data_IF_659533042436
#
_entry.id   IF_659533042436
#
_cell.length_a   1.000
_cell.length_b   1.000
_cell.length_c   1.000
_cell.angle_alpha   90.00
_cell.angle_beta   90.00
_cell.angle_gamma   90.00
#
_symmetry.space_group_name_H-M   'P 1'
#
loop_
_entity.id
_entity.type
_entity.pdbx_description
1 polymer ?
#
# COMPACT_ATOMS: atom_id res chain seq x y z
N UNK A 1 13.23 2.84 -20.89
CA UNK A 1 12.09 3.49 -20.31
C UNK A 1 11.94 4.82 -21.08
N UNK A 2 10.53 5.25 -21.64
CA UNK A 2 10.99 6.77 -21.99
C UNK A 2 10.77 7.63 -21.27
N UNK A 3 12.25 8.80 -21.31
CA UNK A 3 11.79 9.86 -20.33
C UNK A 3 10.53 10.24 -20.26
N UNK A 4 9.36 9.96 -19.87
CA UNK A 4 8.27 11.10 -20.32
C UNK A 4 6.99 10.51 -19.46
N UNK A 5 6.61 11.15 -19.18
CA UNK A 5 5.38 10.71 -18.51
C UNK A 5 3.75 10.37 -19.36
N UNK A 6 3.81 9.22 -19.10
CA UNK A 6 2.77 8.88 -19.36
C UNK A 6 1.42 9.13 -19.01
N UNK A 7 0.17 9.28 -19.20
CA UNK A 7 -1.29 9.55 -18.47
C UNK A 7 -2.47 8.30 -18.35
N UNK A 8 -2.39 8.13 -16.74
CA UNK A 8 -3.73 7.25 -17.09
C UNK A 8 -4.81 8.17 -16.72
N UNK A 9 -6.05 7.51 -17.22
CA UNK A 9 -7.41 8.00 -16.97
C UNK A 9 -8.65 7.12 -16.67
N UNK A 10 -8.85 6.95 -15.56
CA UNK A 10 -9.94 5.92 -15.47
C UNK A 10 -11.16 6.97 -16.00
N UNK A 11 -12.23 6.40 -16.25
CA UNK A 11 -13.55 6.98 -16.67
C UNK A 11 -15.08 6.70 -16.81
N UNK A 12 -15.39 7.07 -16.45
CA UNK A 12 -17.45 7.10 -16.51
C UNK A 12 -17.71 6.79 -17.84
N UNK A 13 -18.51 5.69 -17.53
CA UNK A 13 -19.43 5.16 -19.27
C UNK A 13 -18.20 4.79 -19.75
N UNK A 14 -17.50 3.88 -19.49
CA UNK A 14 -16.40 3.54 -20.85
C UNK A 14 -15.14 3.15 -20.34
N UNK A 15 -14.63 2.57 -21.12
CA UNK A 15 -12.92 2.30 -21.10
C UNK A 15 -12.09 3.11 -20.61
N UNK A 16 -11.33 2.69 -19.94
CA UNK A 16 -10.15 3.40 -19.19
C UNK A 16 -9.70 3.72 -20.17
N UNK A 17 -8.37 4.80 -20.03
CA UNK A 17 -6.63 4.96 -20.87
C UNK A 17 -6.28 4.75 -20.01
N UNK A 18 -5.03 4.37 -21.27
CA UNK A 18 -3.37 4.63 -20.81
C UNK A 18 -2.84 5.06 -21.85
N UNK A 19 -2.42 6.21 -21.90
CA UNK A 19 -1.57 7.39 -22.84
C UNK A 19 -0.65 6.72 -22.69
N UNK A 20 0.73 6.20 -23.31
CA UNK A 20 1.91 6.60 -23.39
C UNK A 20 2.42 7.67 -24.55
N UNK A 21 3.17 8.32 -23.97
CA UNK A 21 3.67 9.50 -24.32
C UNK A 21 4.61 9.43 -25.41
N UNK A 22 4.56 9.39 -26.70
CA UNK A 22 5.76 9.23 -27.80
C UNK A 22 6.67 10.17 -28.09
N UNK A 23 6.88 11.05 -26.59
CA UNK A 23 8.44 12.00 -26.87
C UNK A 23 8.14 13.05 -28.00
N UNK A 24 7.19 13.14 -28.60
CA UNK A 24 6.79 14.23 -29.97
C UNK A 24 5.74 14.64 -29.76
N UNK A 25 4.85 15.14 -28.67
CA UNK A 25 3.70 16.15 -28.02
C UNK A 25 2.67 14.85 -28.31
N UNK A 26 2.56 14.14 -29.24
CA UNK A 26 1.82 12.55 -29.03
C UNK A 26 1.56 11.52 -28.18
N UNK A 27 0.35 11.29 -28.02
CA UNK A 27 0.13 9.66 -27.51
C UNK A 27 -0.46 8.88 -28.27
N UNK A 28 -0.24 7.83 -27.58
CA UNK A 28 -0.99 6.31 -28.05
C UNK A 28 -1.78 5.84 -27.12
N UNK A 29 -2.87 5.02 -26.90
CA UNK A 29 -3.85 4.59 -26.38
C UNK A 29 -3.31 2.76 -25.86
N UNK A 30 -2.65 2.75 -24.94
CA UNK A 30 -2.12 1.33 -24.68
C UNK A 30 -3.16 0.94 -23.39
N UNK A 31 -4.53 1.02 -23.24
CA UNK A 31 -4.95 0.62 -22.14
C UNK A 31 -5.34 -0.58 -22.46
N UNK A 32 -5.36 -1.26 -23.83
CA UNK A 32 -6.14 -2.24 -23.90
C UNK A 32 -5.11 -3.29 -23.88
N UNK A 33 -3.71 -2.93 -24.62
CA UNK A 33 -2.75 -3.58 -24.70
C UNK A 33 -1.97 -3.67 -23.21
N UNK A 34 -2.29 -3.01 -22.27
CA UNK A 34 -1.47 -3.23 -20.91
C UNK A 34 -2.54 -3.76 -20.06
N UNK A 35 -3.69 -3.76 -20.41
CA UNK A 35 -4.54 -4.87 -19.35
C UNK A 35 -5.23 -3.77 -18.71
N UNK A 36 -5.33 -2.36 -18.86
CA UNK A 36 -6.48 -1.56 -17.74
C UNK A 36 -7.44 -0.59 -18.50
N UNK A 37 -8.16 -1.19 -19.38
CA UNK A 37 -9.09 -0.86 -19.72
C UNK A 37 -10.37 -1.16 -19.22
N UNK A 38 -10.81 -2.02 -18.62
CA UNK A 38 -11.84 -2.03 -17.54
C UNK A 38 -13.38 -1.41 -18.36
N UNK A 39 -13.50 -2.10 -19.28
CA UNK A 39 -14.45 -1.34 -20.50
C UNK A 39 -15.91 -0.96 -19.60
N UNK A 40 -16.14 -2.01 -18.84
CA UNK A 40 -17.78 -2.03 -18.04
C UNK A 40 -17.72 -1.81 -16.42
N UNK A 41 -16.44 -0.82 -16.32
CA UNK A 41 -16.34 -0.18 -15.15
C UNK A 41 -16.56 1.42 -15.32
N UNK A 42 -17.16 1.93 -13.73
CA UNK A 42 -16.90 3.57 -13.86
C UNK A 42 -16.09 3.95 -13.27
N UNK A 43 -15.03 4.37 -13.34
CA UNK A 43 -14.04 5.15 -12.69
C UNK A 43 -13.83 6.55 -11.88
N UNK A 44 -13.71 6.35 -10.72
CA UNK A 44 -13.83 7.47 -10.16
C UNK A 44 -12.49 8.10 -9.15
N UNK A 45 -12.22 7.40 -8.36
CA UNK A 45 -10.65 8.06 -8.06
C UNK A 45 -9.81 6.78 -7.94
N UNK A 46 -8.48 7.20 -8.67
CA UNK A 46 -6.84 6.43 -8.67
C UNK A 46 -5.93 7.07 -8.11
N UNK A 47 -4.99 6.27 -7.32
CA UNK A 47 -3.56 6.34 -6.95
C UNK A 47 -2.55 5.81 -7.58
N UNK A 48 -1.21 6.36 -7.50
CA UNK A 48 -0.24 5.70 -8.03
C UNK A 48 0.76 5.58 -7.15
N UNK A 49 1.25 4.33 -7.08
CA UNK A 49 2.50 3.98 -6.38
C UNK A 49 3.08 2.30 -6.52
N UNK A 50 4.24 1.93 -5.65
CA UNK A 50 4.63 0.86 -5.59
C UNK A 50 4.10 -0.04 -4.87
N UNK A 51 3.19 -1.31 -4.64
CA UNK A 51 2.33 -1.57 -3.86
C UNK A 51 3.12 -2.82 -3.32
N UNK A 52 3.88 -3.15 -4.39
CA UNK A 52 5.05 -4.54 -3.85
C UNK A 52 6.47 -4.03 -4.07
N UNK A 53 6.92 -2.80 -4.13
CA UNK A 53 8.29 -2.37 -3.90
C UNK A 53 9.51 -2.52 -5.32
N UNK A 54 8.67 -2.90 -6.02
CA UNK A 54 9.54 -3.79 -7.13
C UNK A 54 10.17 -2.55 -7.75
N UNK A 55 9.77 -1.18 -7.73
CA UNK A 55 10.23 0.30 -8.50
C UNK A 55 9.72 -0.17 -9.62
N UNK A 56 8.91 -0.56 -9.52
CA UNK A 56 7.92 0.13 -10.97
C UNK A 56 6.09 0.80 -10.13
N UNK A 57 5.66 1.47 -11.25
CA UNK A 57 4.73 2.63 -10.99
C UNK A 57 3.15 1.17 -10.66
N UNK A 58 2.60 0.88 -10.00
CA UNK A 58 1.18 0.40 -9.67
C UNK A 58 -0.03 1.27 -9.83
N UNK A 59 -1.05 0.72 -10.30
CA UNK A 59 -2.33 1.40 -10.37
C UNK A 59 -3.58 0.93 -9.17
N UNK A 60 -4.00 1.50 -8.51
CA UNK A 60 -5.10 1.36 -7.52
C UNK A 60 -5.90 2.35 -7.94
N UNK A 61 -7.65 2.28 -8.41
CA UNK A 61 -8.44 2.92 -8.46
C UNK A 61 -9.94 2.22 -8.04
N UNK A 62 -11.23 2.50 -8.44
CA UNK A 62 -12.05 2.88 -7.44
C UNK A 62 -13.11 2.81 -8.35
N UNK A 63 -14.33 1.65 -8.55
CA UNK A 63 -15.53 1.91 -9.28
C UNK A 63 -16.26 2.05 -8.25
N UNK A 64 -17.63 3.36 -9.45
CA UNK A 64 -18.69 3.22 -8.78
C UNK A 64 -19.73 2.34 -8.64
N UNK A 65 -20.00 1.85 -7.52
CA UNK A 65 -20.68 0.30 -7.50
C UNK A 65 -20.32 -0.82 -8.36
N UNK A 66 -19.09 -0.60 -8.69
CA UNK A 66 -18.10 -1.79 -9.25
C UNK A 66 -16.83 -1.93 -8.86
N UNK A 67 -16.34 -3.27 -8.78
CA UNK A 67 -15.69 -3.91 -8.54
C UNK A 67 -14.61 -3.05 -8.42
N UNK A 68 -13.47 -3.02 -7.40
CA UNK A 68 -12.76 -2.38 -6.93
C UNK A 68 -11.41 -2.79 -7.63
N UNK A 69 -10.29 -2.12 -7.93
CA UNK A 69 -8.75 -2.90 -9.25
C UNK A 69 -7.51 -2.24 -8.28
N UNK A 70 -6.79 -3.47 -7.90
CA UNK A 70 -5.48 -2.67 -7.61
C UNK A 70 -4.22 -3.50 -8.68
N UNK A 71 -4.07 -3.25 -9.66
CA UNK A 71 -3.04 -3.56 -10.88
C UNK A 71 -1.60 -2.97 -10.45
N UNK A 72 -0.67 -4.73 -10.70
CA UNK A 72 0.83 -4.30 -10.54
C UNK A 72 1.26 -4.46 -11.67
N UNK A 73 1.98 -3.65 -11.88
CA UNK A 73 2.96 -3.53 -13.16
C UNK A 73 3.79 -4.50 -13.52
N UNK A 74 3.98 -5.29 -14.46
CA UNK A 74 4.89 -6.17 -14.93
C UNK A 74 6.46 -5.89 -15.61
N UNK A 75 7.50 -6.25 -16.32
CA UNK A 75 8.56 -6.13 -17.02
C UNK A 75 8.09 -5.72 -18.52
N UNK A 76 7.14 -5.85 -18.87
CA UNK A 76 6.67 -5.72 -20.20
C UNK A 76 5.36 -4.31 -20.22
N UNK A 77 5.74 -4.02 -19.09
CA UNK A 77 4.09 -2.99 -18.95
C UNK A 77 3.28 -3.14 -19.06
N UNK A 78 2.84 -4.38 -18.64
CA UNK A 78 0.99 -4.73 -18.44
C UNK A 78 0.93 -5.07 -16.93
N UNK A 79 -0.09 -5.20 -16.73
CA UNK A 79 -0.82 -4.56 -15.74
C UNK A 79 -1.55 -5.99 -15.17
N UNK A 80 -1.54 -6.01 -14.00
CA UNK A 80 -2.50 -7.66 -13.31
C UNK A 80 -3.30 -7.05 -12.56
N UNK A 81 -4.53 -7.37 -12.26
CA UNK A 81 -5.25 -7.04 -10.62
C UNK A 81 -4.87 -7.93 -10.00
N UNK A 82 -5.16 -7.83 -8.96
CA UNK A 82 -4.80 -8.77 -7.76
C UNK A 82 -5.65 -8.14 -6.42
N UNK A 83 -6.38 -7.31 -6.80
CA UNK A 83 -7.46 -7.24 -5.60
C UNK A 83 -8.57 -8.58 -5.67
N UNK A 84 -8.68 -8.79 -4.41
CA UNK A 84 -9.07 -9.98 -3.87
C UNK A 84 -9.87 -9.56 -2.21
N UNK A 85 -10.94 -10.57 -2.08
CA UNK A 85 -11.79 -10.28 -1.17
C UNK A 85 -12.63 -9.51 -1.13
N UNK A 86 -12.68 -8.74 0.24
CA UNK A 86 -13.44 -7.48 0.59
C UNK A 86 -12.43 -5.94 -0.19
N UNK A 87 -11.60 -6.32 -0.40
CA UNK A 87 -11.19 -5.13 -1.34
C UNK A 87 -11.53 -4.60 -2.39
N UNK A 88 -12.04 -6.05 -3.08
CA UNK A 88 -12.62 -6.07 -4.81
C UNK A 88 -14.36 -5.81 -4.36
N UNK A 89 -14.31 -5.37 -3.37
CA UNK A 89 -16.01 -5.60 -3.31
C UNK A 89 -16.58 -3.93 -3.61
N UNK A 90 -17.68 -4.30 -4.26
CA UNK A 90 -18.45 -2.68 -5.20
C UNK A 90 -18.94 -1.87 -3.70
N UNK A 91 -18.46 -0.83 -4.29
CA UNK A 91 -18.98 0.52 -3.30
C UNK A 91 -19.20 1.85 -3.97
N UNK A 92 -19.96 2.40 -3.36
CA UNK A 92 -20.30 3.76 -4.16
C UNK A 92 -19.46 5.09 -4.02
N UNK A 93 -17.89 4.77 -4.42
CA UNK A 93 -16.41 5.32 -3.87
C UNK A 93 -16.34 6.82 -5.03
N UNK A 94 -16.21 7.62 -4.51
CA UNK A 94 -15.55 8.93 -4.63
C UNK A 94 -14.26 9.33 -4.83
N UNK A 95 -13.56 8.90 -3.88
CA UNK A 95 -11.74 8.92 -3.80
C UNK A 95 -11.26 8.27 -3.56
N UNK A 96 -9.88 7.57 -4.01
CA UNK A 96 -8.96 6.54 -3.37
C UNK A 96 -7.82 6.93 -3.51
N UNK A 97 -7.47 7.13 -1.26
CA UNK A 97 -6.11 7.98 -1.41
C UNK A 97 -4.75 6.30 -1.48
N UNK A 98 -3.99 6.25 -1.45
CA UNK A 98 -3.01 5.91 -0.93
C UNK A 98 -1.89 6.36 -0.34
N UNK A 99 -1.79 6.52 1.10
CA UNK A 99 -0.80 6.93 1.82
C UNK A 99 -0.37 6.01 3.06
N UNK A 100 0.92 6.46 3.93
CA UNK A 100 1.37 5.38 4.94
C UNK A 100 0.79 6.42 6.09
N UNK A 101 -0.26 5.72 7.05
CA UNK A 101 -0.80 7.26 7.75
C UNK A 101 -0.15 6.38 9.09
N UNK A 102 0.37 5.14 9.97
CA UNK A 102 0.92 5.22 11.04
C UNK A 102 2.54 4.87 10.90
N UNK A 103 2.87 5.27 9.87
CA UNK A 103 4.34 5.77 9.59
C UNK A 103 5.04 4.00 9.04
N UNK A 104 4.48 3.01 9.26
CA UNK A 104 5.12 1.73 9.62
C UNK A 104 5.85 0.78 7.85
N UNK A 105 5.92 1.75 7.33
CA UNK A 105 6.29 1.67 5.72
C UNK A 105 5.36 0.46 4.75
N UNK A 106 4.54 0.44 5.27
CA UNK A 106 3.41 -0.08 4.55
C UNK A 106 2.21 1.08 3.99
N UNK A 107 2.08 0.84 2.86
CA UNK A 107 0.90 1.64 2.41
C UNK A 107 -0.38 1.69 2.72
N UNK A 108 -1.44 1.93 3.10
CA UNK A 108 -2.89 1.67 3.25
C UNK A 108 -3.54 2.49 2.34
N UNK A 109 -4.74 2.06 1.84
CA UNK A 109 -5.60 2.15 0.66
C UNK A 109 -6.92 2.74 1.07
N UNK A 110 -7.30 3.91 1.39
CA UNK A 110 -8.30 4.56 1.87
C UNK A 110 -9.60 5.03 0.61
N UNK A 111 -11.02 4.51 0.66
CA UNK A 111 -11.74 4.54 -0.52
C UNK A 111 -12.76 5.49 0.66
N UNK A 112 -12.94 6.83 0.30
CA UNK A 112 -13.90 7.63 0.46
C UNK A 112 -15.04 6.93 -0.42
N UNK A 113 -16.42 6.54 0.49
CA UNK A 113 -18.00 6.56 -0.11
C UNK A 113 -18.60 7.52 -0.02
N UNK A 114 -19.42 7.77 -0.66
CA UNK A 114 -20.99 8.63 -0.47
C UNK A 114 -22.20 7.62 -0.09
N UNK A 115 -22.91 7.83 0.72
CA UNK A 115 -24.08 7.39 1.29
C UNK A 115 -25.01 8.09 0.87
N UNK A 116 -25.22 7.70 -0.26
CA UNK A 116 -26.77 8.45 -1.29
C UNK A 116 -27.97 7.46 -0.94
N UNK A 117 -27.55 6.36 -1.07
CA UNK A 117 -28.83 5.08 -0.77
C UNK A 117 -28.86 4.43 0.38
N UNK A 118 -28.50 4.95 1.54
CA UNK A 118 -28.05 4.24 2.79
C UNK A 118 -26.80 4.34 3.18
N UNK A 119 -26.45 2.83 4.21
CA UNK A 119 -25.63 2.56 4.66
C UNK A 119 -24.16 2.64 3.58
N UNK A 120 -23.42 2.98 3.78
CA UNK A 120 -22.07 2.85 2.97
C UNK A 120 -20.71 3.81 3.61
N UNK A 121 -20.05 3.16 4.34
CA UNK A 121 -18.43 3.44 5.28
C UNK A 121 -18.00 3.52 4.34
N UNK A 122 -16.82 4.52 4.78
CA UNK A 122 -15.34 4.48 4.19
C UNK A 122 -14.90 3.21 4.57
N UNK A 123 -13.83 2.72 3.71
CA UNK A 123 -12.86 1.70 4.14
C UNK A 123 -11.49 1.89 3.88
N UNK A 124 -10.76 1.32 5.00
CA UNK A 124 -9.45 1.30 5.07
C UNK A 124 -8.37 0.20 4.50
N UNK A 125 -7.56 0.12 4.24
CA UNK A 125 -6.87 -1.60 3.86
C UNK A 125 -5.28 -1.14 3.58
N UNK A 126 -4.89 -1.96 4.09
CA UNK A 126 -3.63 -2.16 4.16
C UNK A 126 -2.70 -2.99 3.41
N UNK A 127 -1.69 -2.37 2.53
CA UNK A 127 -1.31 -3.46 1.53
C UNK A 127 0.01 -3.58 1.61
N UNK A 128 -0.20 -4.86 3.08
CA UNK A 128 1.51 -5.11 3.28
C UNK A 128 2.37 -6.10 2.38
N UNK A 129 3.74 -5.54 2.23
CA UNK A 129 4.85 -6.03 1.37
C UNK A 129 4.90 -7.50 1.66
N UNK A 130 4.98 -8.43 0.02
CA UNK A 130 5.49 -9.99 0.85
C UNK A 130 6.47 -10.31 -0.16
N UNK A 131 7.60 -11.41 0.04
CA UNK A 131 8.74 -11.87 -0.73
C UNK A 131 8.36 -12.72 -1.30
N UNK A 132 8.66 -12.80 -2.18
CA UNK A 132 8.36 -13.68 -3.70
C UNK A 132 6.86 -14.24 -3.59
N UNK A 133 5.98 -13.01 -3.24
CA UNK A 133 4.72 -13.42 -3.76
C UNK A 133 4.06 -11.51 -3.92
N UNK A 134 2.57 -12.22 -3.95
CA UNK A 134 2.00 -10.72 -4.36
C UNK A 134 1.90 -9.88 -3.44
N UNK A 135 1.35 -8.58 -2.69
CA UNK A 135 1.13 -8.28 -1.38
C UNK A 135 0.11 -8.90 -1.00
N UNK A 136 0.08 -8.80 0.65
CA UNK A 136 -1.12 -8.64 1.42
C UNK A 136 -2.38 -7.62 1.30
N UNK A 137 -3.43 -8.11 0.91
CA UNK A 137 -4.37 -6.39 1.69
C UNK A 137 -5.42 -7.45 2.70
N UNK A 138 -5.26 -6.06 3.41
CA UNK A 138 -5.93 -6.53 4.33
C UNK A 138 -6.93 -4.90 5.44
N UNK A 139 -7.82 -5.60 5.29
CA UNK A 139 -9.05 -4.88 5.73
C UNK A 139 -8.99 -3.87 6.85
N UNK A 140 -8.46 -2.73 8.03
CA UNK A 140 -8.22 -2.64 9.08
C UNK A 140 -9.60 -1.39 9.30
N UNK A 141 -9.47 -1.43 10.78
CA UNK A 141 -10.55 -0.81 11.51
C UNK A 141 -10.54 0.57 11.27
N UNK A 142 -11.19 1.43 10.20
CA UNK A 142 -10.70 2.84 10.04
C UNK A 142 -11.40 3.94 11.00
N UNK A 143 -12.19 2.83 11.87
CA UNK A 143 -12.75 3.77 13.24
C UNK A 143 -13.51 4.75 12.99
N UNK A 144 -13.46 5.94 13.58
CA UNK A 144 -14.64 7.02 13.09
C UNK A 144 -14.45 7.60 12.02
N UNK A 145 -13.37 7.43 11.04
CA UNK A 145 -13.76 7.58 9.89
C UNK A 145 -14.64 6.81 9.32
N UNK A 146 -15.29 5.68 9.71
CA UNK A 146 -15.95 4.71 8.94
C UNK A 146 -17.14 5.31 8.25
N UNK A 147 -17.42 6.67 8.90
CA UNK A 147 -18.61 7.66 8.54
C UNK A 147 -19.96 6.82 7.53
N UNK A 148 -20.54 5.73 7.73
CA UNK A 148 -21.61 4.71 7.45
C UNK A 148 -22.95 5.55 7.05
N UNK A 149 -22.98 6.78 7.34
CA UNK A 149 -23.88 7.60 6.78
C UNK A 149 -23.57 9.07 5.94
N UNK A 150 -22.04 9.38 6.21
CA UNK A 150 -21.43 10.26 5.76
C UNK A 150 -21.40 10.59 4.28
N UNK A 151 -21.70 11.74 3.33
CA UNK A 151 -21.82 11.44 1.91
C UNK A 151 -20.84 12.23 1.31
N UNK A 152 -19.69 11.99 1.95
CA UNK A 152 -18.66 12.18 1.62
C UNK A 152 -18.12 12.24 0.12
N UNK A 153 -17.38 13.24 -0.55
CA UNK A 153 -17.37 13.55 -2.12
C UNK A 153 -15.69 13.93 -2.41
N UNK A 154 -15.04 14.08 -1.30
CA UNK A 154 -13.58 13.90 -1.94
C UNK A 154 -12.80 14.02 -0.26
N UNK A 155 -11.58 13.20 -0.37
CA UNK A 155 -10.40 13.39 0.72
C UNK A 155 -9.36 13.66 0.15
N UNK A 156 -8.67 14.04 1.60
CA UNK A 156 -7.32 14.40 1.27
C UNK A 156 -6.43 14.25 2.21
N UNK A 157 -4.86 13.53 2.35
CA UNK A 157 -3.82 13.38 3.10
C UNK A 157 -2.68 14.40 3.17
N UNK A 158 -2.80 15.11 4.66
CA UNK A 158 -1.48 16.06 4.95
C UNK A 158 -0.96 15.28 6.17
N UNK A 159 0.15 16.33 6.46
CA UNK A 159 0.71 16.32 7.97
C UNK A 159 0.43 17.81 8.09
N UNK A 160 -1.15 17.82 8.81
CA UNK A 160 -1.67 19.40 8.96
C UNK A 160 -1.22 19.71 10.33
N UNK A 161 -0.57 19.59 11.26
CA UNK A 161 0.05 20.29 11.98
C UNK A 161 1.74 19.46 12.24
N UNK A 162 2.14 19.42 11.28
CA UNK A 162 3.77 19.18 11.12
C UNK A 162 4.09 18.21 12.30
N UNK A 163 3.52 17.37 12.74
CA UNK A 163 3.61 16.22 13.50
C UNK A 163 4.85 14.91 12.88
N UNK A 164 4.38 14.81 11.67
CA UNK A 164 4.87 13.54 10.72
C UNK A 164 4.49 13.11 10.41
N UNK A 165 2.69 12.65 10.83
CA UNK A 165 1.76 12.04 10.82
C UNK A 165 0.96 12.47 9.62
N UNK A 166 0.71 11.48 8.71
CA UNK A 166 -0.25 12.27 8.34
C UNK A 166 -1.72 12.21 8.86
N UNK A 167 -2.84 12.96 8.27
CA UNK A 167 -3.99 13.60 9.07
C UNK A 167 -5.11 12.83 7.55
N UNK A 168 -6.08 12.62 7.63
CA UNK A 168 -7.09 12.32 6.52
C UNK A 168 -8.03 13.66 7.04
N UNK A 169 -8.51 14.35 5.77
CA UNK A 169 -9.60 15.22 5.48
C UNK A 169 -10.32 14.88 4.49
N UNK A 170 -11.84 14.86 5.23
CA UNK A 170 -13.37 14.15 4.16
C UNK A 170 -14.09 15.71 3.74
N UNK A 171 -14.18 15.99 3.05
CA UNK A 171 -15.06 16.72 2.69
C UNK A 171 -16.30 16.20 2.14
N UNK A 172 -17.59 16.72 2.60
CA UNK A 172 -19.33 16.02 2.19
C UNK A 172 -19.80 17.70 1.60
N UNK A 173 -20.96 16.92 0.86
CA UNK A 173 -21.65 18.25 0.81
C UNK A 173 -22.62 18.34 -0.12
N UNK A 174 -22.04 17.04 -1.53
CA UNK A 174 -22.88 16.75 -2.67
C UNK A 174 -24.30 16.58 -2.79
N UNK A 175 -24.73 16.00 -2.00
CA UNK A 175 -26.02 15.36 -1.84
C UNK A 175 -26.77 16.23 -0.40
N UNK A 176 -26.03 16.53 0.42
CA UNK A 176 -26.26 17.62 1.86
C UNK A 176 -25.44 17.95 2.39
N UNK A 177 -25.85 18.73 2.89
CA UNK A 177 -24.96 20.18 3.83
C UNK A 177 -24.35 19.00 5.05
N UNK A 178 -23.12 18.89 5.28
CA UNK A 178 -22.47 18.25 5.94
C UNK A 178 -21.73 19.08 6.38
N UNK A 179 -20.37 19.02 7.51
CA UNK A 179 -19.57 19.84 8.17
C UNK A 179 -18.45 19.01 7.53
N UNK A 180 -16.74 19.32 6.97
CA UNK A 180 -15.52 18.89 6.89
C UNK A 180 -15.39 17.64 8.37
N UNK A 181 -14.86 16.77 7.83
CA UNK A 181 -14.47 15.75 8.93
C UNK A 181 -12.83 15.80 8.81
N UNK A 182 -12.15 16.06 10.25
CA UNK A 182 -10.58 16.05 10.60
C UNK A 182 -10.69 14.17 11.13
N UNK A 183 -9.25 13.78 10.58
CA UNK A 183 -9.43 12.96 11.19
C UNK A 183 -8.17 12.50 11.29
N UNK A 184 -7.51 12.29 13.01
CA UNK A 184 -5.85 12.33 13.40
C UNK A 184 -5.74 10.86 13.61
N UNK A 185 -4.25 10.08 12.85
CA UNK A 185 -3.55 8.73 13.15
C UNK A 185 -2.90 9.37 14.52
N UNK A 186 -2.89 8.11 15.72
CA UNK A 186 -2.31 8.03 16.55
C UNK A 186 -1.33 6.73 16.14
N UNK A 187 -1.22 5.69 15.97
CA UNK A 187 -0.66 4.54 16.00
C UNK A 187 0.02 5.09 15.16
N UNK A 188 1.75 4.12 15.53
CA UNK A 188 2.55 4.79 15.29
C UNK A 188 3.58 5.89 15.24
N UNK A 189 2.60 7.19 16.37
CA UNK A 189 3.37 8.72 16.32
C UNK A 189 4.95 8.63 17.02
N UNK A 190 5.57 7.41 17.37
CA UNK A 190 6.94 7.04 17.78
C UNK A 190 7.91 6.39 16.04
N UNK A 191 7.46 6.27 15.28
CA UNK A 191 8.02 5.84 14.15
C UNK A 191 8.49 7.28 13.70
N UNK A 192 9.63 6.60 12.89
CA UNK A 192 10.53 7.58 11.68
C UNK A 192 9.54 7.95 10.54
N UNK A 193 9.96 8.74 10.27
CA UNK A 193 9.28 9.71 9.06
C UNK A 193 10.08 10.39 8.36
N UNK A 194 9.81 10.90 6.65
CA UNK A 194 10.80 11.72 5.86
C UNK A 194 9.61 12.33 4.74
N UNK A 195 9.79 13.84 4.62
CA UNK A 195 8.95 13.84 3.76
C UNK A 195 9.42 14.80 2.79
N UNK A 196 9.43 14.41 1.37
CA UNK A 196 10.29 15.44 0.78
C UNK A 196 9.33 16.06 -1.08
N UNK A 197 9.50 17.23 -0.34
CA UNK A 197 9.19 18.30 -1.54
C UNK A 197 10.09 18.48 -2.75
N UNK A 198 9.71 17.50 -4.27
CA UNK A 198 10.39 17.71 -5.04
C UNK A 198 9.94 19.53 -6.05
N UNK A 199 10.84 20.45 -6.13
CA UNK A 199 10.38 21.35 -6.72
C UNK A 199 10.99 21.38 -8.31
N UNK A 200 9.95 22.52 -9.19
CA UNK A 200 10.56 22.46 -10.88
C UNK A 200 11.48 23.38 -10.53
N UNK A 201 11.99 23.77 -11.71
CA UNK A 201 12.68 24.92 -12.14
C UNK A 201 12.31 25.76 -12.06
N UNK A 202 11.06 26.43 -11.46
CA UNK A 202 10.27 27.75 -11.72
C UNK A 202 9.62 27.63 -10.29
N UNK A 203 10.70 26.97 -9.32
CA UNK A 203 10.12 27.02 -7.94
C UNK A 203 8.36 26.12 -7.33
N UNK A 204 7.77 25.59 -8.47
CA UNK A 204 6.69 25.24 -8.29
C UNK A 204 6.87 23.86 -7.91
N UNK A 205 5.60 23.20 -7.51
CA UNK A 205 5.89 21.64 -6.82
C UNK A 205 6.10 20.54 -8.48
N UNK A 206 6.79 19.70 -8.22
CA UNK A 206 7.32 18.86 -9.19
C UNK A 206 5.70 17.63 -9.44
N UNK A 207 5.06 18.00 -9.74
CA UNK A 207 3.94 16.76 -10.13
C UNK A 207 4.52 16.17 -11.40
N UNK A 208 4.64 14.51 -11.09
CA UNK A 208 4.97 13.44 -11.85
C UNK A 208 6.53 12.87 -11.76
N UNK A 209 7.24 13.68 -10.68
CA UNK A 209 7.95 13.65 -10.01
C UNK A 209 8.57 12.30 -9.53
N UNK A 210 9.02 11.12 -9.62
CA UNK A 210 9.16 9.87 -8.58
C UNK A 210 10.25 10.36 -7.54
N UNK A 211 9.89 10.47 -6.33
CA UNK A 211 11.11 10.15 -5.22
C UNK A 211 11.28 8.87 -4.32
N UNK A 212 12.51 8.57 -4.33
CA UNK A 212 13.27 6.85 -3.86
C UNK A 212 13.62 6.99 -2.53
N UNK A 213 13.66 6.67 -1.34
CA UNK A 213 14.10 6.58 -0.40
C UNK A 213 14.50 5.12 0.11
N UNK A 214 16.04 5.21 -0.34
CA UNK A 214 16.72 4.30 -0.07
C UNK A 214 17.26 4.00 1.71
N UNK A 215 16.66 2.77 2.57
CA UNK A 215 16.68 2.86 4.04
C UNK A 215 17.75 1.44 3.93
N UNK A 216 17.83 1.82 5.54
CA UNK A 216 19.02 0.93 5.90
C UNK A 216 19.18 -0.67 5.46
N UNK A 217 17.75 -0.88 5.74
CA UNK A 217 17.18 -2.39 5.89
C UNK A 217 15.84 -2.67 5.12
N UNK A 218 14.94 -2.16 5.40
CA UNK A 218 14.05 -2.20 4.42
C UNK A 218 13.91 -2.04 3.19
N UNK A 219 14.96 -1.66 2.38
CA UNK A 219 15.26 -1.22 0.69
C UNK A 219 14.69 -0.28 -0.26
N UNK A 220 14.50 0.15 -1.18
CA UNK A 220 14.20 1.28 -1.66
C UNK A 220 12.33 1.65 -1.36
N UNK A 221 11.75 2.54 -0.86
CA UNK A 221 10.66 3.12 -1.27
C UNK A 221 10.41 4.09 -2.07
N UNK A 222 9.34 3.91 -2.95
CA UNK A 222 9.34 5.15 -4.14
C UNK A 222 7.61 5.44 -3.68
N UNK A 223 8.00 7.01 -3.98
CA UNK A 223 6.54 7.87 -4.31
C UNK A 223 5.99 8.47 -5.00
N UNK A 224 5.15 8.54 -6.09
CA UNK A 224 4.97 9.17 -6.85
C UNK A 224 4.33 10.87 -6.46
N UNK A 225 4.27 11.77 -7.08
CA UNK A 225 3.88 12.90 -6.69
C UNK A 225 2.85 13.21 -7.98
N UNK A 226 1.57 12.40 -7.69
CA UNK A 226 0.41 12.89 -8.78
C UNK A 226 0.07 14.22 -8.23
N UNK A 227 -1.22 14.36 -8.91
CA UNK A 227 -2.04 15.79 -9.01
C UNK A 227 -3.04 15.46 -8.33
N UNK A 228 -3.72 14.26 -7.36
CA UNK A 228 -4.96 14.28 -7.07
C UNK A 228 -5.46 12.81 -7.19
N UNK A 229 -6.57 12.29 -6.28
CA UNK A 229 -6.73 10.61 -6.18
C UNK A 229 -8.45 10.43 -6.56
N UNK A 230 -8.85 11.70 -7.41
CA UNK A 230 -10.58 11.25 -6.96
C UNK A 230 -10.88 12.66 -7.11
N UNK A 231 -12.42 12.22 -7.30
CA UNK A 231 -13.42 13.93 -7.57
C UNK A 231 -12.86 14.81 -6.33
N UNK A 232 -13.64 15.63 -6.88
CA UNK A 232 -13.28 17.28 -6.09
C UNK A 232 -12.04 17.04 -5.26
N UNK A 233 -11.03 16.41 -4.88
CA UNK A 233 -10.05 16.21 -4.08
C UNK A 233 -8.35 16.29 -5.37
N UNK A 234 -7.37 16.91 -3.90
CA UNK A 234 -5.69 17.13 -4.32
C UNK A 234 -5.12 16.37 -3.40
N UNK A 235 -4.07 15.67 -3.38
CA UNK A 235 -3.20 15.36 -2.45
C UNK A 235 -2.14 16.39 -2.25
N UNK A 236 -1.67 16.74 -0.96
CA UNK A 236 -0.63 17.37 -0.64
C UNK A 236 1.10 16.88 -1.57
N UNK A 237 1.37 17.35 -2.39
CA UNK A 237 2.31 17.69 -3.32
C UNK A 237 3.68 17.03 -2.83
N UNK A 238 3.78 16.06 -1.89
CA UNK A 238 5.17 15.76 -0.97
C UNK A 238 4.86 14.44 -1.26
N UNK A 239 6.41 13.72 -1.12
CA UNK A 239 6.62 12.23 -1.25
C UNK A 239 6.64 12.17 0.13
N UNK A 240 6.00 11.78 1.02
CA UNK A 240 5.78 10.88 2.70
C UNK A 240 6.30 9.63 2.85
N UNK A 241 7.39 9.55 3.23
CA UNK A 241 7.66 7.84 3.58
C UNK A 241 7.63 7.78 5.26
N UNK A 242 6.95 6.53 5.66
CA UNK A 242 6.85 6.04 6.78
C UNK A 242 8.08 4.93 7.16
N UNK A 243 8.67 5.69 7.81
CA UNK A 243 10.08 4.46 8.04
C UNK A 243 9.74 3.61 9.21
N UNK A 244 9.16 3.30 10.06
CA UNK A 244 8.95 2.70 11.23
C UNK A 244 10.00 3.17 12.13
N UNK A 245 10.96 1.93 12.50
CA UNK A 245 12.22 2.13 13.32
C UNK A 245 13.36 2.69 12.44
N UNK A 246 13.54 1.98 10.70
CA UNK A 246 14.42 2.67 9.61
C UNK A 246 14.75 3.83 9.84
N UNK A 247 16.05 3.73 8.93
CA UNK A 247 17.07 5.11 8.53
C UNK A 247 16.46 5.33 7.19
N UNK A 248 16.52 6.38 6.84
CA UNK A 248 17.44 6.75 4.93
C UNK A 248 18.28 6.81 4.90
N UNK A 249 19.09 6.60 4.10
CA UNK A 249 20.62 6.48 3.65
C UNK A 249 20.95 7.80 2.22
N UNK A 250 20.01 7.71 1.58
CA UNK A 250 19.97 8.17 0.12
C UNK A 250 18.43 8.58 -0.38
N UNK A 251 17.78 9.94 -0.72
CA UNK A 251 17.26 10.21 -1.07
C UNK A 251 17.59 10.56 -2.93
N UNK A 252 16.46 9.95 -3.70
CA UNK A 252 16.51 10.34 -5.25
C UNK A 252 15.64 10.92 -5.75
N UNK A 253 15.62 11.92 -6.17
CA UNK A 253 14.72 12.41 -6.82
C UNK A 253 14.87 12.26 -8.55
N UNK A 254 13.59 11.77 -9.65
CA UNK A 254 13.70 11.90 -10.67
C UNK A 254 12.18 12.92 -11.22
N UNK A 255 12.64 13.73 -12.09
CA UNK A 255 11.58 14.73 -12.60
C UNK A 255 10.83 14.02 -14.09
N UNK A 256 9.90 14.10 -14.51
CA UNK A 256 9.48 13.86 -16.03
C UNK A 256 9.54 13.89 -17.10
N UNK A 257 10.99 14.72 -17.49
CA UNK A 257 12.07 15.19 -18.73
C UNK A 257 13.44 14.42 -18.15
N UNK A 258 13.42 13.96 -17.24
CA UNK A 258 14.28 12.63 -16.91
C UNK A 258 16.15 12.99 -16.39
N UNK A 259 15.70 14.03 -15.97
CA UNK A 259 16.89 15.10 -15.09
C UNK A 259 16.55 14.12 -13.62
N UNK A 260 17.50 14.04 -12.70
CA UNK A 260 18.01 13.64 -11.44
C UNK A 260 18.39 14.23 -10.45
N UNK A 261 18.26 14.03 -9.29
CA UNK A 261 19.28 13.86 -8.00
C UNK A 261 19.12 13.08 -7.09
N UNK A 262 20.54 12.49 -6.63
CA UNK A 262 20.70 11.66 -5.11
C UNK A 262 21.43 12.71 -4.24
N UNK A 263 20.73 12.70 -2.94
CA UNK A 263 21.56 13.09 -1.77
C UNK A 263 21.31 12.08 -1.03
N UNK A 264 22.70 11.72 -0.31
CA UNK A 264 22.74 11.29 1.11
C UNK A 264 22.69 12.01 2.07
N UNK A 265 21.56 11.50 2.96
CA UNK A 265 21.04 12.23 4.41
C UNK A 265 22.19 12.25 5.20
N UNK A 266 21.63 13.42 5.78
CA UNK A 266 22.53 14.17 6.46
C UNK A 266 22.37 14.08 7.69
N UNK A 267 23.15 14.23 9.36
CA UNK A 267 22.45 14.05 10.45
C UNK A 267 21.32 15.18 10.50
N UNK A 268 20.29 14.93 11.26
CA UNK A 268 19.11 15.76 10.95
C UNK A 268 18.34 15.80 10.39
N UNK A 269 18.65 15.57 9.08
CA UNK A 269 17.47 15.32 8.18
C UNK A 269 16.21 14.03 8.33
N UNK A 270 16.53 12.66 9.18
CA UNK A 270 15.14 12.18 9.26
C UNK A 270 14.40 13.00 10.08
N UNK A 271 13.15 12.53 10.51
CA UNK A 271 11.69 13.02 10.74
C UNK A 271 11.45 14.81 10.97
N UNK A 272 12.01 14.92 9.17
CA UNK A 272 11.91 16.80 8.48
C UNK A 272 11.22 16.42 7.60
N UNK A 273 10.90 18.01 7.04
CA UNK A 273 10.49 17.82 5.59
C UNK A 273 11.68 18.56 5.17
N UNK A 274 12.14 17.52 3.87
CA UNK A 274 13.07 18.43 2.59
C UNK A 274 12.84 18.84 1.46
N UNK A 275 13.11 19.96 1.30
CA UNK A 275 13.11 20.58 -0.44
C UNK A 275 14.14 20.01 -1.28
N UNK A 276 13.78 19.49 -2.68
CA UNK A 276 14.88 19.28 -2.83
C UNK A 276 14.49 19.81 -4.49
N UNK A 277 15.69 21.11 -5.05
CA UNK A 277 15.73 21.34 -6.43
C UNK A 277 15.72 20.67 -7.37
N UNK A 278 14.83 21.52 -8.82
CA UNK A 278 15.32 20.96 -9.80
C UNK A 278 16.78 20.84 -10.60
N UNK A 279 17.55 20.37 -10.68
CA UNK A 279 19.56 20.30 -11.17
C UNK A 279 18.97 21.45 -11.91
N UNK A 280 20.74 22.42 -11.55
CA UNK A 280 20.84 23.04 -12.54
C UNK A 280 21.62 22.50 -14.11
N UNK A 281 21.47 23.59 -14.88
CA UNK A 281 22.25 22.89 -16.49
C UNK A 281 23.23 22.60 -15.99
N UNK A 282 24.01 21.57 -16.80
CA UNK A 282 25.16 21.17 -16.30
C UNK A 282 25.59 20.61 -14.84
N UNK A 283 25.00 20.43 -13.92
CA UNK A 283 24.95 19.71 -12.55
C UNK A 283 24.25 18.84 -12.90
N UNK A 284 25.44 17.48 -12.77
CA UNK A 284 24.88 16.57 -12.41
C UNK A 284 25.45 16.09 -10.97
N UNK A 285 24.35 15.25 -10.29
CA UNK A 285 24.41 14.64 -8.92
C UNK A 285 24.90 13.64 -8.88
N UNK A 286 26.02 13.03 -8.20
CA UNK A 286 26.57 11.71 -8.72
C UNK A 286 27.20 11.65 -7.17
N UNK A 287 26.82 9.91 -7.17
CA UNK A 287 27.07 9.58 -5.96
C UNK A 287 28.63 9.16 -5.56
N UNK A 288 29.19 9.11 -4.55
CA UNK A 288 30.52 8.76 -4.39
C UNK A 288 30.16 6.75 -4.25
N UNK A 289 31.15 6.45 -5.25
CA UNK A 289 31.48 5.13 -5.15
C UNK A 289 31.02 4.07 -3.95
N UNK A 290 31.61 5.03 -2.49
CA UNK A 290 31.88 4.52 -1.37
C UNK A 290 30.23 5.00 -0.68
N UNK A 291 29.43 5.44 -1.36
CA UNK A 291 28.13 6.03 -0.44
C UNK A 291 26.91 4.37 -0.33
N UNK A 292 26.71 4.57 1.70
CA UNK A 292 25.94 3.35 1.64
C UNK A 292 24.49 3.55 0.93
N UNK A 293 24.11 2.74 0.13
CA UNK A 293 22.88 2.51 -0.55
C UNK A 293 21.75 2.05 0.18
N UNK A 294 22.21 1.41 1.61
CA UNK A 294 21.44 0.71 2.29
C UNK A 294 21.52 -1.04 2.19
N UNK A 295 21.06 -2.00 2.45
CA UNK A 295 20.80 -3.19 2.53
C UNK A 295 20.46 -3.88 1.07
N UNK A 296 21.23 -4.37 0.04
CA UNK A 296 20.67 -4.86 -1.18
C UNK A 296 21.47 -4.10 -2.39
N UNK A 297 21.23 -2.71 -1.99
CA UNK A 297 22.34 -1.14 -3.14
C UNK A 297 23.17 -0.94 -2.84
N UNK A 298 23.91 -0.75 -3.85
CA UNK A 298 25.21 0.06 -4.00
C UNK A 298 25.01 1.12 -5.52
N UNK A 299 26.29 1.93 -4.84
CA UNK A 299 26.56 3.01 -6.30
C UNK A 299 26.82 2.46 -7.37
N UNK A 300 25.81 2.67 -8.77
CA UNK A 300 26.09 2.36 -9.63
C UNK A 300 26.16 3.41 -10.61
N UNK A 301 27.09 3.56 -11.56
CA UNK A 301 27.16 4.94 -12.76
C UNK A 301 26.43 5.94 -11.67
N UNK A 302 26.75 6.69 -10.21
CA UNK A 302 26.70 7.47 -9.72
C UNK A 302 25.10 7.19 -9.19
N UNK A 303 24.35 6.53 -9.00
CA UNK A 303 22.66 6.14 -8.72
C UNK A 303 22.67 4.77 -8.09
N UNK A 304 22.11 5.03 -7.30
CA UNK A 304 21.87 3.86 -6.09
C UNK A 304 21.00 2.70 -6.79
N UNK A 305 21.74 1.33 -6.74
CA UNK A 305 20.97 0.67 -8.08
C UNK A 305 21.74 -0.83 -7.01
N UNK A 306 20.03 -1.62 -7.36
CA UNK A 306 20.59 -3.09 -7.19
C UNK A 306 21.53 -3.95 -8.66
N UNK A 307 21.72 -5.42 -7.81
CA UNK A 307 22.74 -6.24 -8.15
C UNK A 307 21.89 -6.91 -9.50
N UNK A 308 20.66 -7.06 -8.94
CA UNK A 308 19.77 -8.10 -9.92
C UNK A 308 20.70 -9.59 -9.83
N UNK A 309 21.04 -10.21 -9.28
CA UNK A 309 21.57 -11.07 -8.99
C UNK A 309 21.29 -12.71 -10.28
N UNK A 310 19.79 -12.36 -10.21
CA UNK A 310 19.34 -13.35 -11.41
C UNK A 310 18.86 -12.72 -12.55
N UNK A 311 20.03 -13.32 -13.18
CA UNK A 311 19.32 -12.91 -15.00
C UNK A 311 18.15 -13.09 -15.27
N UNK A 312 17.24 -12.78 -15.74
CA UNK A 312 16.18 -12.41 -16.16
C UNK A 312 16.32 -12.53 -17.80
N UNK A 313 16.51 -13.72 -18.35
CA UNK A 313 16.74 -14.56 -20.04
C UNK A 313 15.46 -15.01 -20.64
N UNK A 314 14.62 -14.31 -20.57
CA UNK A 314 13.26 -15.01 -20.76
C UNK A 314 12.73 -16.38 -20.60
N UNK A 315 12.67 -16.95 -19.58
CA UNK A 315 12.50 -18.05 -18.84
C UNK A 315 12.63 -17.58 -17.22
N UNK A 316 13.00 -19.07 -16.28
CA UNK A 316 12.85 -18.87 -14.96
C UNK A 316 14.61 -18.18 -14.71
N UNK A 317 14.25 -17.16 -13.69
CA UNK A 317 15.53 -16.65 -13.63
C UNK A 317 16.86 -17.55 -13.46
N UNK A 318 17.73 -16.93 -13.54
CA UNK A 318 19.14 -18.05 -13.98
C UNK A 318 20.63 -17.65 -12.99
N UNK A 319 20.22 -18.33 -11.81
CA UNK A 319 21.37 -18.29 -10.55
C UNK A 319 22.63 -19.18 -10.70
N UNK A 320 23.81 -18.85 -10.54
CA UNK A 320 24.97 -19.99 -10.13
C UNK A 320 24.67 -21.64 -9.41
N UNK A 321 24.95 -22.08 -9.92
CA UNK A 321 25.01 -23.70 -9.35
C UNK A 321 25.44 -23.49 -7.68
N UNK A 322 26.24 -22.76 -7.34
CA UNK A 322 25.97 -22.70 -6.09
C UNK A 322 25.54 -21.91 -4.87
N UNK A 323 24.58 -21.26 -5.59
CA UNK A 323 23.56 -20.42 -4.43
C UNK A 323 21.79 -20.45 -6.26
N UNK A 324 21.46 -21.38 -6.14
CA UNK A 324 20.63 -21.72 -7.04
C UNK A 324 19.33 -21.80 -7.35
N UNK A 325 18.71 -20.69 -6.00
CA UNK A 325 17.85 -20.21 -5.79
C UNK A 325 17.44 -18.51 -6.21
N UNK A 326 16.49 -18.22 -7.07
CA UNK A 326 16.46 -16.75 -7.30
C UNK A 326 15.13 -16.48 -5.93
N UNK A 327 15.57 -15.52 -5.35
CA UNK A 327 14.53 -15.01 -4.52
C UNK A 327 14.11 -13.53 -5.14
N UNK A 328 12.88 -12.99 -4.83
CA UNK A 328 12.52 -11.69 -4.86
C UNK A 328 12.09 -10.96 -4.32
N UNK A 329 12.84 -9.92 -3.25
CA UNK A 329 12.36 -9.57 -2.14
C UNK A 329 12.18 -8.02 -3.01
N UNK A 330 10.95 -7.75 -2.53
CA UNK A 330 10.20 -6.22 -3.45
C UNK A 330 11.12 -5.54 -4.68
N UNK A 331 10.53 -6.24 -5.57
CA UNK A 331 11.75 -6.31 -7.47
C UNK A 331 13.33 -6.71 -7.12
N UNK A 332 13.88 -6.60 -6.35
CA UNK A 332 15.16 -7.20 -6.00
C UNK A 332 15.23 -8.85 -6.23
N UNK A 333 16.17 -9.43 -7.08
CA UNK A 333 16.24 -10.39 -7.23
C UNK A 333 17.51 -10.95 -7.20
N UNK A 334 17.71 -12.06 -6.11
CA UNK A 334 19.10 -12.37 -5.16
C UNK A 334 19.13 -13.99 -5.53
N UNK A 335 20.14 -14.39 -5.84
CA UNK A 335 20.58 -15.75 -5.73
C UNK A 335 21.17 -16.36 -4.15
N UNK A 336 20.32 -17.37 -3.62
CA UNK A 336 20.44 -17.97 -2.36
C UNK A 336 20.59 -19.35 -2.54
N UNK A 337 21.49 -19.90 -1.71
CA UNK A 337 21.38 -21.51 -1.23
C UNK A 337 19.95 -21.65 -1.16
N UNK A 338 20.02 -23.12 -1.38
CA UNK A 338 18.43 -24.20 -1.03
C UNK A 338 18.22 -23.84 0.63
N UNK A 339 17.34 -23.50 0.72
CA UNK A 339 16.86 -23.43 2.97
C UNK A 339 17.16 -25.33 3.17
N UNK A 340 17.43 -24.94 3.90
CA UNK A 340 18.04 -26.08 4.79
C UNK A 340 17.03 -26.22 6.16
N UNK A 341 15.81 -27.16 5.83
CA UNK A 341 14.72 -27.36 6.77
C UNK A 341 15.30 -28.48 7.80
N UNK A 342 14.62 -27.95 9.24
CA UNK A 342 14.44 -28.60 10.15
C UNK A 342 13.90 -30.85 10.11
N UNK A 343 14.07 -31.30 11.34
CA UNK A 343 14.03 -32.83 10.99
C UNK A 343 12.45 -32.58 10.81
N UNK A 344 11.74 -33.24 9.82
CA UNK A 344 10.64 -33.40 9.53
C UNK A 344 9.81 -32.97 8.21
N UNK A 345 10.72 -31.58 8.05
CA UNK A 345 10.05 -30.70 6.77
C UNK A 345 11.22 -31.04 5.81
N UNK A 346 10.68 -30.77 4.25
CA UNK A 346 11.37 -30.88 3.35
C UNK A 346 11.33 -29.68 2.67
N UNK A 347 11.99 -28.82 1.95
CA UNK A 347 12.56 -27.97 0.81
C UNK A 347 11.54 -27.61 -0.20
N UNK A 348 10.63 -27.34 -0.45
CA UNK A 348 10.18 -27.34 -1.77
C UNK A 348 10.52 -27.02 -3.06
N UNK A 349 9.76 -27.22 -3.97
CA UNK A 349 10.39 -27.69 -5.36
C UNK A 349 11.38 -26.37 -5.97
N UNK A 350 10.88 -25.60 -5.77
CA UNK A 350 11.92 -24.00 -6.11
C UNK A 350 12.85 -23.89 -5.03
N UNK A 351 13.06 -24.49 -3.98
CA UNK A 351 14.15 -24.39 -2.43
C UNK A 351 14.06 -23.40 -1.85
N UNK A 352 12.89 -22.76 -1.61
CA UNK A 352 12.55 -21.14 -1.10
C UNK A 352 12.07 -21.76 0.35
N UNK A 353 11.16 -22.07 0.52
CA UNK A 353 10.43 -22.69 1.57
C UNK A 353 10.38 -23.88 2.43
N UNK A 354 10.30 -24.25 3.72
CA UNK A 354 10.14 -25.94 4.50
C UNK A 354 8.83 -26.09 4.35
N UNK A 355 8.66 -27.09 3.61
CA UNK A 355 6.94 -27.90 3.76
C UNK A 355 6.92 -28.69 4.82
N UNK A 356 5.83 -29.30 5.63
CA UNK A 356 5.28 -30.63 6.00
C UNK A 356 4.85 -31.26 5.57
N UNK A 357 5.41 -32.37 5.23
CA UNK A 357 4.96 -33.38 4.12
C UNK A 357 3.92 -33.98 4.92
N UNK A 358 2.36 -33.54 4.11
CA UNK A 358 1.54 -34.20 4.36
C UNK A 358 1.08 -35.64 4.20
N UNK A 359 1.05 -36.16 5.42
CA UNK A 359 0.76 -37.57 5.42
C UNK A 359 -0.90 -37.66 5.10
N UNK A 360 -1.15 -38.27 3.84
CA UNK A 360 -2.39 -38.47 3.98
C UNK A 360 -2.69 -40.11 4.56
N UNK A 361 -3.32 -39.79 5.51
CA UNK A 361 -4.28 -41.26 6.34
C UNK A 361 -5.33 -41.18 5.58
N UNK A 362 -5.59 -42.59 4.86
CA UNK A 362 -6.64 -42.79 4.20
C UNK A 362 -7.65 -43.17 5.64
N UNK A 363 -8.53 -42.49 5.49
CA UNK A 363 -9.36 -42.64 6.67
C UNK A 363 -10.09 -44.03 6.22
N UNK A 364 -9.61 -45.14 7.22
CA UNK A 364 -10.82 -46.23 7.23
C UNK A 364 -11.51 -46.38 8.39
N UNK A 365 -12.91 -46.54 8.39
CA UNK A 365 -13.85 -45.79 9.34
C UNK A 365 -14.32 -47.35 10.23
N UNK A 366 -13.57 -47.05 11.39
CA UNK A 366 -13.98 -47.89 12.38
C UNK A 366 -13.67 -47.30 14.08
N UNK A 367 -14.31 -46.69 14.66
CA UNK A 367 -14.52 -47.34 16.34
C UNK A 367 -13.66 -47.09 16.77
N UNK A 368 -13.61 -46.41 17.84
CA UNK A 368 -13.49 -46.18 19.56
C UNK A 368 -12.78 -45.00 20.23
N UNK A 369 -13.94 -44.27 20.34
CA UNK A 369 -13.95 -44.40 22.12
C UNK A 369 -12.70 -44.05 22.86
N UNK A 370 -13.16 -42.90 23.87
CA UNK A 370 -12.05 -42.17 24.85
C UNK A 370 -13.02 -42.80 26.03
N UNK A 371 -12.39 -43.71 26.61
CA UNK A 371 -12.33 -44.02 28.39
C UNK A 371 -11.03 -43.20 29.59
N UNK A 372 -11.47 -42.63 30.22
CA UNK A 372 -10.39 -42.80 31.55
C UNK A 372 -11.42 -42.03 32.66
N UNK A 373 -12.21 -42.80 33.31
CA UNK A 373 -12.76 -43.53 34.59
C UNK A 373 -12.04 -42.21 35.58
N UNK A 374 -13.10 -41.40 36.16
CA UNK A 374 -13.64 -41.59 37.55
C UNK A 374 -12.94 -41.32 38.98
N UNK A 375 -13.88 -41.00 40.52
CA UNK A 375 -14.89 -41.12 40.48
C UNK A 375 -15.54 -39.82 41.79
N UNK A 376 -17.41 -40.18 41.94
CA UNK A 376 -17.73 -39.80 43.29
C UNK A 376 -19.09 -38.45 43.08
N UNK A 377 -20.22 -39.67 43.79
CA UNK A 377 -21.05 -39.18 44.33
C UNK A 377 -22.65 -39.33 43.14
N UNK A 378 -23.40 -39.43 43.88
CA UNK A 378 -24.97 -40.29 43.62
C UNK A 378 -26.11 -39.52 42.61
N UNK A 379 -26.52 -40.48 41.72
CA UNK A 379 -27.95 -40.06 41.13
C UNK A 379 -28.76 -39.16 41.69
N UNK A 380 -30.02 -38.47 41.04
CA UNK A 380 -31.08 -38.16 41.02
C UNK A 380 -31.83 -37.89 39.92
N UNK A 381 -33.19 -38.18 39.84
CA UNK A 381 -34.16 -38.45 38.48
C UNK A 381 -34.60 -37.01 37.98
N UNK A 382 -35.07 -36.87 36.39
CA UNK A 382 -35.71 -36.03 35.86
C UNK A 382 -37.35 -35.96 36.62
N UNK A 383 -37.91 -34.76 36.16
CA UNK A 383 -38.57 -34.50 34.79
C UNK A 383 -38.72 -33.22 34.56
N UNK A 384 -39.80 -33.15 33.47
CA UNK A 384 -39.43 -32.10 32.10
C UNK A 384 -40.64 -31.03 32.23
N UNK A 385 -41.11 -30.01 32.07
CA UNK A 385 -41.87 -29.05 31.76
C UNK A 385 -42.06 -27.15 31.44
N UNK A 386 -41.91 -26.84 30.68
CA UNK A 386 -42.21 -25.83 29.73
C UNK A 386 -42.75 -24.68 30.59
N UNK A 387 -43.25 -23.19 30.23
CA UNK A 387 -42.53 -22.37 29.22
C UNK A 387 -41.82 -20.38 29.88
N UNK A 388 -41.28 -20.04 29.06
CA UNK A 388 -41.62 -18.32 28.36
C UNK A 388 -41.78 -17.78 30.01
N UNK A 389 -40.27 -16.44 29.75
CA UNK A 389 -40.76 -14.94 29.39
C UNK A 389 -39.63 -14.16 30.07
N UNK A 390 -38.73 -13.39 29.16
CA UNK A 390 -38.29 -12.50 29.31
C UNK A 390 -37.09 -11.56 30.19
N UNK A 391 -35.97 -11.42 29.32
CA UNK A 391 -34.85 -10.32 29.50
C UNK A 391 -33.98 -10.67 30.55
N UNK A 392 -32.55 -9.83 30.79
CA UNK A 392 -31.72 -9.23 29.82
C UNK A 392 -30.58 -9.50 29.04
N UNK A 393 -29.40 -8.81 28.50
CA UNK A 393 -27.97 -9.50 27.79
C UNK A 393 -26.81 -9.59 28.52
N UNK A 394 -26.13 -10.86 28.61
CA UNK A 394 -24.82 -11.04 29.46
C UNK A 394 -24.33 -10.71 28.31
N UNK A 395 -22.83 -9.69 29.52
CA UNK A 395 -21.46 -9.26 28.47
C UNK A 395 -21.04 -10.39 28.08
N UNK A 396 -20.11 -10.50 27.15
CA UNK A 396 -19.78 -11.50 26.35
C UNK A 396 -18.10 -10.56 26.57
N UNK A 397 -17.58 -10.56 27.10
CA UNK A 397 -15.40 -9.75 26.71
C UNK A 397 -14.92 -10.40 25.56
N UNK A 398 -14.05 -9.47 25.13
CA UNK A 398 -13.79 -10.11 24.24
C UNK A 398 -12.66 -10.94 24.35
N UNK A 399 -12.77 -11.80 22.75
CA UNK A 399 -11.87 -12.66 22.77
C UNK A 399 -10.63 -11.80 22.05
N UNK A 400 -9.26 -11.82 22.30
CA UNK A 400 -8.46 -11.61 22.17
C UNK A 400 -7.55 -11.82 21.13
N UNK A 401 -8.32 -11.20 19.46
CA UNK A 401 -7.60 -11.06 18.46
C UNK A 401 -6.69 -9.95 18.24
N UNK A 402 -5.03 -10.22 18.73
CA UNK A 402 -4.54 -9.20 17.65
C UNK A 402 -4.88 -8.99 16.38
N UNK A 403 -5.86 -8.04 16.22
CA UNK A 403 -6.20 -7.09 14.89
C UNK A 403 -5.19 -5.95 14.80
N UNK A 404 -4.32 -5.64 13.78
CA UNK A 404 -4.11 -4.45 13.43
C UNK A 404 -4.77 -3.40 13.17
N UNK A 405 -4.96 -2.73 14.58
CA UNK A 405 -6.38 -1.79 14.45
C UNK A 405 -5.35 -0.37 14.31
N UNK A 406 -4.92 0.09 13.42
CA UNK A 406 -4.95 1.48 12.87
C UNK A 406 -6.64 2.06 12.90
N UNK A 407 -6.55 3.01 13.65
CA UNK A 407 -7.92 3.90 13.71
C UNK A 407 -7.81 5.82 13.59
N UNK A 408 -8.37 6.05 12.70
CA UNK A 408 -8.52 7.34 12.37
C UNK A 408 -9.80 7.78 13.49
N UNK A 409 -9.23 8.95 14.32
CA UNK A 409 -9.90 9.71 15.33
C UNK A 409 -10.39 10.76 14.88
N UNK A 410 -11.46 11.47 15.57
CA UNK A 410 -11.86 12.82 15.28
C UNK A 410 -11.01 13.22 16.56
N UNK A 411 -10.45 14.90 16.25
CA UNK A 411 -9.75 15.57 17.29
C UNK A 411 -11.30 16.07 18.68
N UNK A 412 -10.99 15.95 19.66
CA UNK A 412 -12.14 16.16 20.61
C UNK A 412 -12.21 17.57 20.76
N UNK A 413 -13.12 18.45 20.73
CA UNK A 413 -13.16 19.59 20.02
C UNK A 413 -12.31 20.83 21.12
N UNK A 414 -12.36 22.01 20.28
CA UNK A 414 -12.46 23.15 20.86
C UNK A 414 -11.78 24.39 19.53
N UNK A 415 -11.95 24.21 18.37
CA UNK A 415 -11.12 25.51 17.57
C UNK A 415 -12.17 26.09 17.11
N UNK A 416 -12.55 27.81 17.30
CA UNK A 416 -13.11 28.50 16.10
C UNK A 416 -12.75 28.51 15.28
N UNK A 417 -13.12 27.91 13.82
CA UNK A 417 -12.47 28.52 12.36
C UNK A 417 -12.96 29.76 12.54
N UNK A 418 -11.66 30.87 12.11
CA UNK A 418 -11.87 31.87 11.53
C UNK A 418 -11.36 31.71 10.19
N UNK A 419 -11.90 32.30 9.16
CA UNK A 419 -11.26 31.57 7.62
C UNK A 419 -10.88 33.10 7.27
N UNK A 420 -9.49 32.86 7.24
CA UNK A 420 -8.94 34.42 6.48
C UNK A 420 -9.23 34.33 4.93
#
# INVERSE_FOLDING_TARGET
>A
MSSSSDVFCDNENGPNFLFRNNGDGTFTDMAQQAGVEDRYQHGRGVALADFNADGKTDIVYGNWNGQHRLYLQDNNQRFRDVASGSFSSPSPVRTVIAADFDNDQELDIFFNNIAYRGHAPNRLFRVARRADADPQIEELNVGEAAEPQGRGTGATVTDFDGDGQLDLLVAHGESASQPISVFKVTQGSSNHWLRVIPRTRFGSFARGARVTAYTNRSGALMRIIDGGSGYLCEMEPVAHFGLGKDEVTVVEVYWPDGRSVARPLQPGDMNSVMEIGYPKEGEESVLNPDTQCGEGFFVKNGRCADNNECKQQSGPPVCPKSRPVCSNTYGHYNCGPRKTCSRGHKPTKDGRACMVPTRYYPLSPSLCSCSSVLPGGPLFLTPAGAPLWALPPISTGPLHGLNGDMRLRAPQSHASMGIA
#
